data_IF_575976010327
#
_entry.id   IF_575976010327
#
_cell.length_a   1.000
_cell.length_b   1.000
_cell.length_c   1.000
_cell.angle_alpha   90.00
_cell.angle_beta   90.00
_cell.angle_gamma   90.00
#
_symmetry.space_group_name_H-M   'P 1'
#
loop_
_entity.id
_entity.type
_entity.pdbx_description
1 polymer ?
#
# COMPACT_ATOMS: atom_id res chain seq x y z
N UNK A 1 4.77 -14.74 7.59
CA UNK A 1 3.15 -15.10 7.99
C UNK A 1 2.36 -13.93 8.70
N UNK A 2 3.03 -13.12 9.75
CA UNK A 2 2.54 -12.14 10.38
C UNK A 2 2.23 -11.04 9.83
N UNK A 3 2.78 -10.87 9.10
CA UNK A 3 2.44 -9.60 8.24
C UNK A 3 0.77 -10.36 6.89
N UNK A 4 1.09 -11.30 6.64
CA UNK A 4 -0.33 -12.22 5.65
C UNK A 4 -1.46 -11.80 6.36
N UNK A 5 -1.10 -11.95 8.03
CA UNK A 5 -2.36 -12.17 9.02
C UNK A 5 -2.69 -11.04 9.09
N UNK A 6 -1.92 -9.82 9.45
CA UNK A 6 -2.21 -8.64 9.59
C UNK A 6 -3.03 -8.18 8.68
N UNK A 7 -2.28 -8.30 7.36
CA UNK A 7 -3.10 -7.84 5.76
C UNK A 7 -4.57 -8.25 5.82
N UNK A 8 -4.93 -9.97 6.44
CA UNK A 8 -6.16 -10.13 6.38
C UNK A 8 -7.12 -9.83 7.11
N UNK A 9 -6.76 -9.45 8.45
CA UNK A 9 -7.51 -8.99 9.42
C UNK A 9 -8.00 -7.56 8.97
N UNK A 10 -6.79 -6.90 8.72
CA UNK A 10 -6.67 -5.30 8.26
C UNK A 10 -7.86 -5.12 6.88
N UNK A 11 -7.84 -5.93 6.07
CA UNK A 11 -9.07 -5.49 4.70
C UNK A 11 -10.62 -6.31 4.96
N UNK A 12 -10.06 -7.11 6.34
CA UNK A 12 -11.62 -7.48 6.36
C UNK A 12 -12.59 -6.75 7.46
N UNK A 13 -11.34 -5.71 8.16
CA UNK A 13 -12.09 -4.80 9.11
C UNK A 13 -12.32 -3.47 8.13
N UNK A 14 -11.27 -3.47 7.48
CA UNK A 14 -11.06 -1.85 6.64
C UNK A 14 -12.58 -2.22 6.05
N UNK A 15 -12.83 -2.82 5.07
CA UNK A 15 -13.99 -2.54 4.00
C UNK A 15 -15.57 -2.62 4.40
N UNK A 16 -15.74 -3.48 5.68
CA UNK A 16 -17.16 -2.69 6.08
C UNK A 16 -16.83 -1.28 6.88
N UNK A 17 -15.73 -0.96 7.76
CA UNK A 17 -15.55 0.30 7.92
C UNK A 17 -15.68 1.33 7.10
N UNK A 18 -14.90 1.68 6.03
CA UNK A 18 -14.76 2.52 4.60
C UNK A 18 -16.25 2.54 4.64
N UNK A 19 -16.90 1.23 4.50
CA UNK A 19 -18.82 1.56 3.51
C UNK A 19 -19.59 2.63 4.63
N UNK A 20 -19.31 1.78 5.77
CA UNK A 20 -20.09 2.79 6.58
C UNK A 20 -19.71 4.08 7.11
N UNK A 21 -18.20 4.68 7.26
CA UNK A 21 -17.98 5.69 7.77
C UNK A 21 -17.04 6.34 6.95
N UNK A 22 -17.14 5.82 5.83
CA UNK A 22 -16.50 6.57 4.36
C UNK A 22 -14.97 6.26 4.81
N UNK A 23 -14.16 6.11 3.39
CA UNK A 23 -13.12 6.00 3.41
C UNK A 23 -11.74 6.72 3.90
N UNK A 24 -12.12 8.17 3.89
CA UNK A 24 -11.20 9.07 4.19
C UNK A 24 -10.64 9.04 6.04
N UNK A 25 -12.26 9.12 6.62
CA UNK A 25 -12.00 9.00 8.03
C UNK A 25 -11.27 7.76 8.58
N UNK A 26 -11.72 6.60 7.88
CA UNK A 26 -11.15 5.29 8.45
C UNK A 26 -9.80 5.25 8.33
N UNK A 27 -9.05 5.80 7.19
CA UNK A 27 -7.44 6.11 7.26
C UNK A 27 -6.81 7.31 8.07
N UNK A 28 -7.28 8.28 7.99
CA UNK A 28 -7.28 9.40 9.02
C UNK A 28 -6.70 8.36 10.31
N UNK A 29 -7.80 7.80 10.91
CA UNK A 29 -7.77 6.87 12.28
C UNK A 29 -6.70 5.87 11.97
N UNK A 30 -6.56 5.24 11.27
CA UNK A 30 -5.76 3.98 10.83
C UNK A 30 -4.29 4.49 11.26
N UNK A 31 -3.82 5.53 10.17
CA UNK A 31 -2.76 6.24 10.09
C UNK A 31 -2.46 6.73 11.95
N UNK A 32 -3.28 8.03 12.36
CA UNK A 32 -3.07 8.22 13.53
C UNK A 32 -2.36 7.24 14.68
N UNK A 33 -3.38 6.12 15.00
CA UNK A 33 -3.01 4.42 15.38
C UNK A 33 -2.11 4.06 15.01
N UNK A 34 -1.49 4.20 13.76
CA UNK A 34 -0.21 3.32 13.02
C UNK A 34 0.94 4.27 13.52
N UNK A 35 1.14 5.57 13.77
CA UNK A 35 1.81 6.53 13.88
C UNK A 35 2.54 6.63 16.16
N UNK A 36 0.94 6.21 16.55
CA UNK A 36 1.13 6.01 18.31
C UNK A 36 1.62 4.69 18.16
N UNK A 37 1.93 3.46 17.08
CA UNK A 37 2.46 2.47 17.48
C UNK A 37 3.56 2.56 16.81
N UNK A 38 3.97 2.95 16.14
CA UNK A 38 5.62 3.10 15.89
C UNK A 38 6.22 4.07 16.03
N UNK A 39 5.58 5.03 16.98
CA UNK A 39 6.33 6.45 17.54
C UNK A 39 7.31 5.68 18.37
N UNK A 40 7.10 4.46 19.78
CA UNK A 40 7.92 4.09 20.95
C UNK A 40 9.04 3.65 19.92
N UNK A 41 9.12 3.58 19.25
CA UNK A 41 10.35 2.58 17.76
C UNK A 41 10.85 3.67 16.98
N UNK A 42 10.13 4.52 16.85
CA UNK A 42 11.09 5.92 16.67
C UNK A 42 12.10 6.45 17.32
N UNK A 43 11.29 6.93 18.59
CA UNK A 43 12.29 7.21 19.56
C UNK A 43 13.39 6.66 19.98
N UNK A 44 13.36 5.16 20.18
CA UNK A 44 14.05 4.21 20.51
C UNK A 44 15.25 4.42 19.64
N UNK A 45 14.98 4.95 18.29
CA UNK A 45 16.00 5.31 17.23
C UNK A 45 16.73 6.24 16.91
N UNK A 46 16.21 7.29 17.52
CA UNK A 46 17.03 8.26 17.64
C UNK A 46 18.30 8.37 17.91
N UNK A 47 18.64 7.83 19.15
CA UNK A 47 20.20 7.70 19.78
C UNK A 47 21.23 7.11 18.58
N UNK A 48 20.87 6.73 17.82
CA UNK A 48 21.64 6.11 16.26
C UNK A 48 20.90 6.39 14.87
N UNK A 49 20.05 7.45 14.91
CA UNK A 49 19.53 8.31 13.96
C UNK A 49 20.48 10.09 13.59
N UNK A 50 21.08 10.29 12.06
CA UNK A 50 21.53 11.71 12.40
C UNK A 50 20.14 12.06 11.22
N UNK A 51 19.90 13.37 11.48
CA UNK A 51 19.30 13.95 10.94
C UNK A 51 19.34 14.85 9.97
N UNK A 52 19.05 14.31 9.09
CA UNK A 52 18.95 15.01 7.45
C UNK A 52 17.90 15.27 6.86
N UNK A 53 18.22 16.70 6.21
CA UNK A 53 16.83 17.56 5.29
C UNK A 53 16.36 16.36 4.17
N UNK A 54 17.38 16.31 3.50
CA UNK A 54 16.70 15.11 2.14
C UNK A 54 16.10 13.95 2.78
N UNK A 55 16.38 13.05 3.43
CA UNK A 55 16.13 11.73 4.55
C UNK A 55 14.29 12.60 4.52
N UNK A 56 14.35 13.89 5.39
CA UNK A 56 12.93 14.23 5.58
C UNK A 56 12.23 14.37 4.33
N UNK A 57 12.67 15.46 3.07
CA UNK A 57 11.88 15.39 2.29
C UNK A 57 11.56 14.10 1.77
N UNK A 58 12.31 13.51 1.27
CA UNK A 58 12.20 11.74 0.91
C UNK A 58 10.85 11.44 1.24
N UNK A 59 10.59 11.01 2.62
CA UNK A 59 9.48 10.69 3.51
C UNK A 59 8.76 11.44 3.53
N UNK A 60 8.39 12.50 3.24
CA UNK A 60 7.30 13.38 3.28
C UNK A 60 6.69 13.12 1.68
N UNK A 61 7.43 13.69 0.40
CA UNK A 61 6.80 13.02 -0.84
C UNK A 61 6.60 11.70 -0.64
N UNK A 62 7.22 10.33 -0.05
CA UNK A 62 6.79 9.12 -0.17
C UNK A 62 5.60 8.95 0.85
N UNK A 63 5.57 10.24 1.70
CA UNK A 63 4.51 9.94 2.59
C UNK A 63 2.97 10.03 1.77
N UNK A 64 3.27 11.76 1.13
CA UNK A 64 2.30 12.61 0.68
C UNK A 64 1.42 11.68 -0.63
N UNK A 65 2.89 11.81 -1.33
CA UNK A 65 2.23 10.99 -2.85
C UNK A 65 1.87 9.50 -2.76
N UNK A 66 2.42 8.40 -2.17
CA UNK A 66 2.41 7.18 -2.26
C UNK A 66 1.28 6.47 -0.89
N UNK A 67 0.89 7.07 0.13
CA UNK A 67 0.09 7.01 0.57
C UNK A 67 -1.30 8.27 0.46
N UNK A 68 -0.83 9.51 1.12
CA UNK A 68 -1.82 10.34 1.12
C UNK A 68 -2.92 10.54 -0.52
N UNK A 69 -2.40 10.71 -1.65
CA UNK A 69 -2.87 11.18 -2.58
C UNK A 69 -3.43 9.91 -2.95
N UNK A 70 -2.56 8.46 -3.04
CA UNK A 70 -3.00 7.04 -3.86
C UNK A 70 -4.08 7.16 -3.21
N UNK A 71 -4.54 7.22 -1.19
CA UNK A 71 -5.49 6.69 -1.10
C UNK A 71 -6.73 7.56 -1.13
N UNK A 72 -6.53 8.97 -1.15
CA UNK A 72 -7.23 9.40 -1.91
C UNK A 72 -7.90 9.79 -3.14
N UNK A 73 -7.28 9.10 -4.32
CA UNK A 73 -7.73 8.44 -5.72
C UNK A 73 -8.52 7.70 -5.68
N UNK A 74 -7.69 6.00 -4.84
CA UNK A 74 -8.50 4.91 -4.34
C UNK A 74 -10.25 4.69 -4.05
N UNK A 75 -10.01 6.16 -3.05
CA UNK A 75 -11.56 6.23 -2.05
C UNK A 75 -12.59 7.18 -3.31
N UNK A 76 -11.94 7.80 -3.94
CA UNK A 76 -12.59 8.65 -4.97
C UNK A 76 -12.81 8.05 -6.18
N UNK A 77 -12.14 6.94 -6.45
CA UNK A 77 -12.34 5.68 -7.16
C UNK A 77 -13.57 4.90 -6.82
N UNK A 78 -13.38 4.01 -5.97
CA UNK A 78 -14.10 3.03 -5.24
C UNK A 78 -15.92 3.50 -5.80
N UNK A 79 -15.71 5.22 -4.71
CA UNK A 79 -17.20 5.70 -4.84
C UNK A 79 -17.43 5.98 -6.31
N UNK A 80 -17.18 6.08 -7.42
CA UNK A 80 -17.03 6.26 -8.67
C UNK A 80 -18.08 5.06 -9.56
N UNK A 81 -17.06 4.31 -9.74
CA UNK A 81 -16.90 2.92 -10.37
C UNK A 81 -17.06 1.70 -9.54
N UNK A 82 -17.38 1.48 -8.72
CA UNK A 82 -17.26 0.51 -7.23
C UNK A 82 -16.36 -0.25 -6.94
N UNK A 83 -16.64 -1.13 -5.70
CA UNK A 83 -15.13 -1.61 -5.31
C UNK A 83 -15.14 -2.54 -5.99
N UNK A 84 -15.49 -3.45 -6.98
CA UNK A 84 -14.94 -4.83 -8.19
C UNK A 84 -14.57 -3.88 -8.84
N UNK A 85 -14.60 -2.76 -9.75
CA UNK A 85 -13.64 -2.41 -10.61
C UNK A 85 -11.92 -1.38 -10.06
N UNK A 86 -12.33 -1.16 -8.50
CA UNK A 86 -11.61 -0.41 -7.87
C UNK A 86 -10.09 -1.56 -7.46
N UNK A 87 -10.63 -2.85 -7.09
CA UNK A 87 -10.04 -4.24 -6.81
C UNK A 87 -8.66 -4.28 -8.23
N UNK A 88 -9.01 -4.41 -8.98
CA UNK A 88 -8.39 -4.67 -10.31
C UNK A 88 -6.87 -3.95 -10.33
N UNK A 89 -7.28 -2.68 -10.06
CA UNK A 89 -6.56 -1.55 -9.92
C UNK A 89 -4.82 -2.01 -8.91
N UNK A 90 -5.60 -3.47 -7.78
CA UNK A 90 -4.34 -3.68 -6.98
C UNK A 90 -3.22 -4.50 -7.47
N UNK A 91 -4.02 -5.27 -8.33
CA UNK A 91 -3.28 -6.44 -9.54
C UNK A 91 -2.20 -6.35 -9.85
N UNK A 92 -1.79 -4.22 -10.58
CA UNK A 92 -1.43 -4.08 -11.29
C UNK A 92 0.23 -3.44 -10.50
N UNK A 93 -0.51 -3.63 -9.34
CA UNK A 93 0.68 -2.83 -8.10
C UNK A 93 2.45 -3.87 -8.55
N UNK A 94 2.51 -5.09 -8.57
CA UNK A 94 3.75 -6.02 -8.41
C UNK A 94 4.20 -5.45 -9.96
N UNK A 95 3.31 -5.00 -11.10
CA UNK A 95 4.17 -4.78 -12.75
C UNK A 95 4.55 -3.30 -11.84
N UNK A 96 4.22 -2.65 -12.09
CA UNK A 96 4.03 -1.17 -11.54
C UNK A 96 5.32 -0.43 -10.47
N UNK A 97 5.35 -1.67 -9.45
CA UNK A 97 6.33 -1.49 -8.46
C UNK A 97 7.74 -2.36 -9.16
N UNK A 98 7.54 -3.09 -10.34
CA UNK A 98 9.14 -3.64 -10.68
C UNK A 98 9.60 -2.32 -12.19
N UNK A 99 9.22 -1.69 -12.40
CA UNK A 99 8.84 -0.70 -13.43
C UNK A 99 9.34 0.51 -12.51
N UNK A 100 8.45 0.83 -11.31
CA UNK A 100 9.79 2.10 -10.62
C UNK A 100 10.91 1.53 -9.86
N UNK A 101 11.22 0.07 -9.85
CA UNK A 101 12.45 -0.32 -9.28
C UNK A 101 13.77 -0.40 -10.22
N UNK A 102 13.32 -0.51 -11.20
CA UNK A 102 14.33 -0.43 -12.78
C UNK A 102 14.60 0.86 -13.05
N UNK A 103 13.20 1.77 -12.71
CA UNK A 103 13.80 3.14 -13.65
C UNK A 103 14.02 3.83 -12.51
N UNK A 104 14.03 4.11 -11.05
CA UNK A 104 13.83 5.23 -10.32
C UNK A 104 14.90 4.77 -9.49
N UNK A 105 15.32 3.22 -9.36
CA UNK A 105 16.32 2.99 -8.22
C UNK A 105 17.34 2.18 -9.40
N UNK A 106 17.58 1.83 -10.41
CA UNK A 106 18.60 1.53 -10.99
C UNK A 106 18.96 0.34 -11.14
N UNK A 107 17.29 -0.38 -10.39
CA UNK A 107 17.95 -1.70 -10.03
C UNK A 107 17.61 -2.90 -10.91
N UNK A 108 18.66 -3.72 -10.91
CA UNK A 108 18.59 -4.91 -12.11
C UNK A 108 17.73 -6.07 -11.63
N UNK A 109 16.53 -5.93 -12.42
CA UNK A 109 15.17 -6.87 -12.41
C UNK A 109 15.52 -8.38 -12.65
N UNK A 110 16.12 -8.94 -12.05
CA UNK A 110 16.19 -11.00 -12.16
C UNK A 110 15.07 -11.30 -12.86
N UNK A 111 15.38 -12.04 -13.65
CA UNK A 111 14.35 -13.13 -14.61
C UNK A 111 13.80 -13.82 -13.42
N UNK A 112 13.62 -13.94 -11.99
CA UNK A 112 12.90 -14.48 -11.58
C UNK A 112 12.36 -13.44 -10.71
N UNK A 113 12.08 -12.03 -10.31
CA UNK A 113 11.54 -10.74 -10.38
C UNK A 113 10.55 -10.98 -11.18
N UNK A 114 10.45 -11.63 -12.49
CA UNK A 114 9.38 -11.52 -13.64
C UNK A 114 8.78 -12.89 -13.77
N UNK A 115 8.96 -13.68 -13.26
CA UNK A 115 8.34 -14.54 -12.83
C UNK A 115 7.20 -15.08 -11.78
N UNK A 116 8.11 -14.15 -10.49
CA UNK A 116 6.82 -14.52 -9.49
C UNK A 116 6.14 -13.07 -9.76
N UNK A 117 6.36 -12.05 -10.92
CA UNK A 117 5.50 -11.14 -10.69
C UNK A 117 4.14 -11.68 -11.63
N UNK A 118 4.63 -12.84 -12.78
CA UNK A 118 3.94 -13.52 -13.60
C UNK A 118 2.70 -14.31 -12.50
N UNK A 119 3.57 -15.31 -12.14
CA UNK A 119 2.55 -16.04 -10.81
C UNK A 119 1.97 -15.42 -10.34
N UNK A 120 1.90 -14.13 -9.13
CA UNK A 120 0.99 -12.79 -8.64
C UNK A 120 -0.24 -12.43 -9.52
N UNK A 121 -0.19 -12.02 -11.10
CA UNK A 121 -0.76 -12.05 -11.65
C UNK A 121 -1.77 -12.65 -11.86
N UNK A 122 -1.33 -14.00 -12.22
CA UNK A 122 -1.74 -15.69 -12.41
C UNK A 122 -2.00 -15.88 -11.63
N UNK A 123 -2.00 -15.79 -10.21
CA UNK A 123 -2.81 -16.06 -9.34
C UNK A 123 -4.01 -14.98 -8.81
N UNK A 124 -3.84 -13.62 -9.16
CA UNK A 124 -4.92 -12.98 -8.98
C UNK A 124 -5.97 -13.25 -9.95
N UNK A 125 -5.72 -13.27 -11.43
CA UNK A 125 -6.50 -13.98 -12.56
C UNK A 125 -7.56 -14.93 -11.74
N UNK A 126 -6.77 -16.02 -11.07
CA UNK A 126 -7.75 -17.22 -10.95
C UNK A 126 -8.66 -16.58 -9.52
N UNK A 127 -8.16 -15.68 -9.03
CA UNK A 127 -8.85 -15.75 -7.73
C UNK A 127 -10.25 -14.86 -7.78
N UNK A 128 -9.88 -13.98 -8.79
CA UNK A 128 -11.04 -13.02 -9.15
C UNK A 128 -12.35 -13.56 -10.34
N UNK A 129 -11.35 -14.29 -11.03
CA UNK A 129 -12.74 -15.53 -12.06
C UNK A 129 -13.71 -16.12 -10.76
N UNK A 130 -12.81 -16.69 -9.81
CA UNK A 130 -14.25 -17.53 -8.76
C UNK A 130 -15.75 -16.33 -8.62
N UNK A 131 -15.31 -15.32 -8.33
CA UNK A 131 -15.76 -14.48 -8.21
C UNK A 131 -17.59 -14.00 -8.73
N UNK A 132 -17.17 -14.48 -10.13
CA UNK A 132 -18.31 -14.26 -10.94
C UNK A 132 -19.49 -15.46 -10.59
#
# INVERSE_FOLDING_TARGET
MCALCCYGIALNLAVPLQKKYGALPVIVRALAVALILTAPFGIAAIPNSSFAWHSLFAMVGLGVGGTGIAYALATTLAGRVGSTRTSVTTYIIPVVALFLGAIVRDEVVAGLSLAGCGVALTGAFLTNRSRK
#
